data_IF_898491413352
#
_entry.id   IF_898491413352
#
_cell.length_a   1.000
_cell.length_b   1.000
_cell.length_c   1.000
_cell.angle_alpha   90.00
_cell.angle_beta   90.00
_cell.angle_gamma   90.00
#
_symmetry.space_group_name_H-M   'P 1'
#
loop_
_entity.id
_entity.type
_entity.pdbx_description
1 polymer ?
2 branched ?
3 branched ?
4 non-polymer ?
5 non-polymer ?
6 non-polymer ?
7 water ?
#
# COMPACT_ATOMS: atom_id res chain seq x y z
N UNK A 1 -22.92 -8.41 -9.98
CA UNK A 1 -23.22 -8.77 -11.39
C UNK A 1 -23.13 -7.62 -12.41
N UNK A 2 -23.11 -6.36 -11.97
CA UNK A 2 -22.67 -5.24 -12.84
C UNK A 2 -21.32 -4.70 -12.34
N UNK A 3 -20.50 -4.16 -13.24
CA UNK A 3 -19.23 -3.53 -12.84
C UNK A 3 -19.50 -2.38 -11.87
N UNK A 4 -18.68 -2.24 -10.82
CA UNK A 4 -18.81 -1.09 -9.92
C UNK A 4 -18.31 0.20 -10.60
N UNK A 5 -19.05 1.29 -10.38
CA UNK A 5 -18.63 2.62 -10.76
C UNK A 5 -18.40 3.49 -9.53
N UNK A 6 -17.35 4.30 -9.60
CA UNK A 6 -16.98 5.29 -8.58
C UNK A 6 -17.88 6.50 -8.65
N UNK A 7 -19.10 6.35 -8.13
CA UNK A 7 -20.14 7.39 -8.25
C UNK A 7 -20.21 8.30 -7.02
N UNK A 8 -19.55 7.91 -5.93
CA UNK A 8 -19.63 8.62 -4.64
C UNK A 8 -18.35 9.44 -4.36
N UNK A 9 -18.50 10.49 -3.55
CA UNK A 9 -17.36 11.25 -3.02
C UNK A 9 -16.91 10.61 -1.69
N UNK A 10 -15.78 11.07 -1.15
CA UNK A 10 -15.28 10.62 0.17
C UNK A 10 -16.17 11.16 1.29
N UNK A 11 -16.42 10.34 2.31
CA UNK A 11 -17.08 10.82 3.51
C UNK A 11 -16.12 11.81 4.19
N UNK A 12 -16.69 12.69 4.99
CA UNK A 12 -15.91 13.66 5.76
C UNK A 12 -15.16 12.89 6.84
N UNK A 13 -13.85 13.14 6.90
CA UNK A 13 -12.98 12.44 7.82
C UNK A 13 -12.73 13.34 9.02
N UNK A 14 -13.39 13.06 10.14
CA UNK A 14 -13.21 13.85 11.37
C UNK A 14 -12.33 13.14 12.40
N UNK A 15 -12.21 11.80 12.23
CA UNK A 15 -11.27 10.95 12.94
C UNK A 15 -11.20 9.56 12.29
N UNK A 16 -10.53 8.63 12.98
CA UNK A 16 -10.29 7.28 12.49
C UNK A 16 -10.70 6.32 13.58
N UNK A 17 -11.52 5.34 13.19
CA UNK A 17 -11.94 4.28 14.10
C UNK A 17 -11.18 2.96 13.74
N UNK A 18 -10.96 2.10 14.75
CA UNK A 18 -10.37 0.80 14.53
C UNK A 18 -11.30 -0.05 13.60
N UNK A 19 -10.68 -0.66 12.59
CA UNK A 19 -11.39 -1.51 11.59
C UNK A 19 -11.00 -3.00 11.71
N UNK A 20 -9.70 -3.26 11.73
CA UNK A 20 -9.18 -4.62 11.86
C UNK A 20 -7.76 -4.67 12.38
N UNK A 21 -7.41 -5.79 13.01
CA UNK A 21 -6.09 -6.00 13.60
C UNK A 21 -5.98 -7.53 13.77
N UNK A 22 -4.90 -8.12 13.26
CA UNK A 22 -4.75 -9.59 13.32
C UNK A 22 -3.83 -10.13 14.42
N UNK A 23 -3.01 -9.28 15.02
CA UNK A 23 -2.13 -9.71 16.10
C UNK A 23 -1.36 -10.97 15.65
N UNK A 24 -0.89 -10.99 14.41
CA UNK A 24 -0.35 -12.23 13.84
C UNK A 24 0.94 -12.72 14.52
N UNK A 25 1.85 -11.79 14.84
CA UNK A 25 3.14 -12.17 15.43
C UNK A 25 2.91 -12.69 16.87
N UNK A 26 2.02 -12.03 17.65
CA UNK A 26 1.68 -12.49 19.02
C UNK A 26 1.13 -13.90 18.93
N UNK A 27 0.16 -14.09 18.03
CA UNK A 27 -0.51 -15.40 17.94
C UNK A 27 0.42 -16.49 17.37
N UNK A 28 1.20 -16.12 16.35
CA UNK A 28 2.12 -17.04 15.67
C UNK A 28 3.32 -17.55 16.45
N UNK A 29 3.50 -17.01 17.64
CA UNK A 29 4.49 -17.49 18.61
C UNK A 29 4.22 -18.95 18.98
N UNK A 30 2.95 -19.35 18.86
CA UNK A 30 2.53 -20.70 19.28
C UNK A 30 1.36 -21.18 18.42
N UNK A 31 1.40 -20.91 17.13
CA UNK A 31 0.44 -21.51 16.21
C UNK A 31 0.98 -21.37 14.82
N UNK A 32 0.34 -22.03 13.84
CA UNK A 32 0.93 -22.14 12.51
C UNK A 32 0.67 -20.94 11.60
N UNK A 33 1.34 -19.85 11.92
CA UNK A 33 1.15 -18.59 11.20
C UNK A 33 2.28 -18.38 10.18
N UNK A 34 1.88 -18.07 8.94
CA UNK A 34 2.82 -17.76 7.86
C UNK A 34 3.62 -16.46 8.10
N UNK A 35 4.91 -16.50 7.78
CA UNK A 35 5.73 -15.30 7.73
C UNK A 35 5.25 -14.50 6.51
N UNK A 36 5.02 -13.19 6.69
CA UNK A 36 4.58 -12.34 5.58
C UNK A 36 5.41 -11.06 5.57
N UNK A 37 5.09 -10.22 4.56
CA UNK A 37 5.35 -8.80 4.52
C UNK A 37 4.56 -8.20 3.34
N UNK A 38 4.61 -6.88 3.18
CA UNK A 38 3.87 -6.21 2.11
C UNK A 38 2.34 -6.52 2.12
N UNK A 39 1.69 -6.35 3.30
CA UNK A 39 0.26 -6.65 3.41
C UNK A 39 -0.62 -5.53 2.90
N UNK A 40 -1.92 -5.82 2.83
CA UNK A 40 -2.94 -4.83 2.53
C UNK A 40 -4.31 -5.45 2.78
N UNK A 41 -5.35 -4.68 2.46
CA UNK A 41 -6.73 -5.06 2.68
C UNK A 41 -7.46 -4.72 1.36
N UNK A 42 -8.48 -5.51 1.01
CA UNK A 42 -9.23 -5.30 -0.22
C UNK A 42 -10.58 -5.97 -0.05
N UNK A 43 -11.63 -5.30 -0.53
CA UNK A 43 -13.01 -5.78 -0.41
C UNK A 43 -13.56 -6.35 -1.70
N UNK A 44 -14.36 -7.40 -1.54
CA UNK A 44 -15.25 -7.91 -2.56
C UNK A 44 -16.64 -7.33 -2.21
N UNK A 45 -17.65 -7.50 -3.10
CA UNK A 45 -18.98 -7.00 -2.75
C UNK A 45 -19.60 -7.64 -1.51
N UNK A 46 -19.13 -8.82 -1.10
CA UNK A 46 -19.72 -9.56 0.02
C UNK A 46 -18.78 -9.78 1.21
N UNK A 47 -17.54 -9.32 1.13
CA UNK A 47 -16.51 -9.68 2.10
C UNK A 47 -15.29 -8.77 1.92
N UNK A 48 -14.69 -8.34 3.03
CA UNK A 48 -13.37 -7.69 3.01
C UNK A 48 -12.31 -8.63 3.59
N UNK A 49 -11.13 -8.66 2.96
CA UNK A 49 -10.07 -9.59 3.43
C UNK A 49 -8.69 -8.95 3.62
N UNK A 50 -7.82 -9.64 4.39
CA UNK A 50 -6.42 -9.22 4.56
C UNK A 50 -5.63 -9.92 3.46
N UNK A 51 -4.62 -9.22 2.92
CA UNK A 51 -3.76 -9.70 1.85
C UNK A 51 -2.31 -9.50 2.29
N UNK A 52 -1.41 -10.36 1.79
CA UNK A 52 0.03 -10.21 2.00
C UNK A 52 0.84 -11.16 1.13
N UNK A 53 2.13 -10.87 1.04
CA UNK A 53 3.10 -11.75 0.44
C UNK A 53 3.69 -12.73 1.45
N UNK A 54 3.24 -13.99 1.42
CA UNK A 54 3.82 -15.03 2.23
C UNK A 54 5.30 -15.23 1.89
N UNK A 55 6.03 -15.83 2.82
CA UNK A 55 7.43 -16.19 2.60
C UNK A 55 7.58 -17.72 2.49
N UNK A 56 6.45 -18.42 2.49
CA UNK A 56 6.40 -19.86 2.32
C UNK A 56 7.01 -20.65 3.49
N UNK A 57 6.67 -20.22 4.72
CA UNK A 57 7.17 -20.82 5.97
C UNK A 57 6.40 -20.17 7.12
N UNK A 58 6.20 -20.90 8.20
CA UNK A 58 5.69 -20.35 9.45
C UNK A 58 6.78 -19.54 10.16
N UNK A 59 6.38 -18.70 11.11
CA UNK A 59 7.31 -17.86 11.90
C UNK A 59 8.20 -18.69 12.84
N UNK A 60 7.59 -19.64 13.55
CA UNK A 60 8.35 -20.59 14.40
C UNK A 60 9.16 -21.59 13.56
N UNK A 61 8.84 -21.70 12.27
CA UNK A 61 9.53 -22.66 11.43
C UNK A 61 10.99 -22.32 11.28
N UNK A 62 11.84 -23.34 11.21
CA UNK A 62 13.25 -23.16 10.82
C UNK A 62 13.51 -22.40 9.51
N UNK A 63 12.59 -22.48 8.53
CA UNK A 63 12.77 -21.74 7.25
C UNK A 63 12.46 -20.24 7.36
N UNK A 64 12.10 -19.76 8.54
CA UNK A 64 11.86 -18.32 8.73
C UNK A 64 13.22 -17.58 8.72
N UNK A 65 14.28 -18.35 8.90
CA UNK A 65 15.60 -17.78 8.89
C UNK A 65 15.92 -17.33 7.47
N UNK A 66 16.15 -16.03 7.29
CA UNK A 66 16.51 -15.47 5.97
C UNK A 66 15.37 -14.68 5.34
N UNK A 67 14.24 -14.59 6.04
CA UNK A 67 13.03 -13.92 5.51
C UNK A 67 13.08 -12.39 5.45
N UNK A 68 14.21 -11.79 5.89
CA UNK A 68 14.48 -10.38 5.56
C UNK A 68 14.48 -10.15 4.00
N UNK A 69 14.87 -11.17 3.23
CA UNK A 69 14.96 -11.05 1.78
C UNK A 69 13.58 -10.92 1.13
N UNK A 70 13.50 -9.99 0.19
CA UNK A 70 12.25 -9.61 -0.48
C UNK A 70 11.76 -10.59 -1.56
N UNK A 71 12.67 -11.28 -2.24
CA UNK A 71 12.33 -11.96 -3.49
C UNK A 71 12.89 -13.36 -3.52
N UNK A 72 12.00 -14.36 -3.45
CA UNK A 72 12.37 -15.76 -3.53
C UNK A 72 11.25 -16.48 -4.26
N UNK A 73 11.55 -17.73 -4.60
CA UNK A 73 10.61 -18.61 -5.27
C UNK A 73 9.54 -19.13 -4.34
N UNK A 74 9.63 -18.77 -3.05
CA UNK A 74 8.75 -19.36 -2.01
C UNK A 74 7.67 -18.38 -1.57
N UNK A 75 7.61 -17.21 -2.22
CA UNK A 75 6.65 -16.18 -1.88
C UNK A 75 5.35 -16.35 -2.66
N UNK A 76 4.23 -15.86 -2.10
CA UNK A 76 2.98 -15.88 -2.84
C UNK A 76 2.04 -14.85 -2.28
N UNK A 77 1.18 -14.29 -3.14
CA UNK A 77 0.08 -13.48 -2.63
C UNK A 77 -1.00 -14.37 -1.98
N UNK A 78 -1.24 -14.16 -0.70
CA UNK A 78 -2.32 -14.88 0.00
C UNK A 78 -3.39 -13.90 0.48
N UNK A 79 -4.62 -14.38 0.65
CA UNK A 79 -5.63 -13.61 1.36
C UNK A 79 -6.25 -14.48 2.45
N UNK A 80 -6.87 -13.84 3.44
CA UNK A 80 -7.40 -14.57 4.58
C UNK A 80 -8.50 -13.72 5.24
N UNK A 81 -9.36 -14.35 6.09
CA UNK A 81 -10.46 -13.55 6.66
C UNK A 81 -10.01 -12.36 7.53
N UNK A 82 -10.75 -11.25 7.41
CA UNK A 82 -10.47 -9.99 8.08
C UNK A 82 -10.15 -10.19 9.57
N UNK A 83 -9.01 -9.65 9.99
CA UNK A 83 -8.56 -9.66 11.38
C UNK A 83 -8.15 -11.05 11.92
N UNK A 84 -8.28 -12.10 11.10
CA UNK A 84 -7.61 -13.38 11.38
C UNK A 84 -6.12 -13.25 11.07
N UNK A 85 -5.26 -14.13 11.63
CA UNK A 85 -3.87 -14.14 11.20
C UNK A 85 -3.73 -14.99 9.92
N UNK A 86 -2.64 -14.76 9.14
CA UNK A 86 -2.48 -15.60 7.96
C UNK A 86 -1.90 -16.93 8.37
N UNK A 87 -2.74 -17.94 8.51
CA UNK A 87 -2.25 -19.25 8.95
C UNK A 87 -2.09 -20.18 7.73
N UNK A 88 -1.35 -21.24 7.90
CA UNK A 88 -1.23 -22.28 6.88
C UNK A 88 -2.62 -22.80 6.46
N UNK A 89 -3.53 -22.91 7.41
CA UNK A 89 -4.83 -23.57 7.20
C UNK A 89 -5.98 -22.65 6.70
N UNK A 90 -5.85 -21.34 6.88
CA UNK A 90 -6.92 -20.38 6.42
C UNK A 90 -6.51 -19.44 5.29
N UNK A 91 -5.27 -19.57 4.82
CA UNK A 91 -4.77 -18.67 3.79
C UNK A 91 -5.04 -19.21 2.38
N UNK A 92 -5.59 -18.36 1.53
CA UNK A 92 -5.95 -18.71 0.17
C UNK A 92 -4.90 -18.09 -0.73
N UNK A 93 -4.24 -18.90 -1.57
CA UNK A 93 -3.24 -18.38 -2.51
C UNK A 93 -3.93 -17.77 -3.76
N UNK A 94 -3.65 -16.49 -4.01
CA UNK A 94 -4.18 -15.78 -5.18
C UNK A 94 -3.30 -15.97 -6.45
N UNK A 95 -1.99 -16.03 -6.24
CA UNK A 95 -1.02 -16.26 -7.34
C UNK A 95 0.36 -16.33 -6.73
N UNK A 96 1.32 -16.77 -7.53
CA UNK A 96 2.72 -16.98 -7.06
C UNK A 96 3.60 -15.78 -7.46
N UNK A 97 4.34 -15.24 -6.49
CA UNK A 97 5.30 -14.17 -6.81
C UNK A 97 5.69 -13.33 -5.62
N UNK A 98 6.51 -12.31 -5.87
CA UNK A 98 7.10 -11.48 -4.80
C UNK A 98 6.77 -9.99 -4.92
N UNK A 99 5.76 -9.68 -5.73
CA UNK A 99 5.20 -8.32 -5.86
C UNK A 99 3.80 -8.46 -6.44
N UNK A 100 2.85 -7.69 -5.91
CA UNK A 100 1.44 -7.94 -6.22
C UNK A 100 0.54 -6.72 -6.12
N UNK A 101 -0.61 -6.85 -6.77
CA UNK A 101 -1.78 -5.99 -6.48
C UNK A 101 -3.03 -6.87 -6.69
N UNK A 102 -4.21 -6.35 -6.32
CA UNK A 102 -5.48 -7.10 -6.39
C UNK A 102 -6.64 -6.13 -6.22
N UNK A 103 -7.72 -6.34 -6.99
CA UNK A 103 -8.94 -5.55 -6.82
C UNK A 103 -10.14 -6.26 -7.48
N UNK A 104 -11.33 -6.02 -6.94
CA UNK A 104 -12.58 -6.62 -7.44
C UNK A 104 -13.24 -5.53 -8.28
N UNK A 105 -13.75 -5.90 -9.45
CA UNK A 105 -14.39 -4.91 -10.33
C UNK A 105 -15.90 -4.83 -10.19
N UNK A 106 -16.47 -5.61 -9.26
CA UNK A 106 -17.93 -5.62 -9.03
C UNK A 106 -18.53 -6.93 -9.51
N UNK A 107 -17.87 -7.55 -10.47
CA UNK A 107 -18.29 -8.89 -10.95
C UNK A 107 -17.36 -9.94 -10.40
N UNK A 108 -16.04 -9.71 -10.54
CA UNK A 108 -15.07 -10.65 -9.98
C UNK A 108 -13.70 -9.96 -9.71
N UNK A 109 -12.73 -10.72 -9.21
CA UNK A 109 -11.45 -10.17 -8.78
C UNK A 109 -10.31 -10.38 -9.79
N UNK A 110 -9.53 -9.33 -10.02
CA UNK A 110 -8.24 -9.43 -10.70
C UNK A 110 -7.13 -9.44 -9.67
N UNK A 111 -6.18 -10.36 -9.82
CA UNK A 111 -4.99 -10.42 -8.98
C UNK A 111 -3.78 -10.49 -9.87
N UNK A 112 -2.71 -9.81 -9.46
CA UNK A 112 -1.47 -9.76 -10.28
C UNK A 112 -0.27 -10.05 -9.41
N UNK A 113 0.56 -11.01 -9.86
CA UNK A 113 1.79 -11.34 -9.14
C UNK A 113 2.90 -11.33 -10.16
N UNK A 114 4.03 -10.76 -9.71
CA UNK A 114 5.24 -10.75 -10.50
C UNK A 114 6.23 -11.75 -9.87
N UNK A 115 6.92 -12.54 -10.69
CA UNK A 115 7.98 -13.42 -10.18
C UNK A 115 9.15 -13.43 -11.15
N UNK A 116 10.25 -14.08 -10.77
CA UNK A 116 11.39 -14.24 -11.65
C UNK A 116 12.66 -13.67 -11.05
N UNK A 117 13.80 -13.86 -11.77
CA UNK A 117 15.03 -13.26 -11.30
C UNK A 117 14.95 -11.76 -11.58
N UNK A 118 15.86 -10.97 -10.99
CA UNK A 118 15.85 -9.52 -11.16
C UNK A 118 15.88 -9.05 -12.62
N UNK A 119 16.63 -9.76 -13.48
CA UNK A 119 16.75 -9.37 -14.88
C UNK A 119 15.74 -10.01 -15.84
N UNK A 120 14.75 -10.74 -15.31
CA UNK A 120 13.91 -11.52 -16.16
C UNK A 120 12.53 -11.83 -15.55
N UNK A 121 11.96 -10.85 -14.84
CA UNK A 121 10.69 -11.03 -14.16
C UNK A 121 9.51 -10.94 -15.12
N UNK A 122 8.37 -11.48 -14.71
CA UNK A 122 7.14 -11.35 -15.50
C UNK A 122 5.93 -11.22 -14.58
N UNK A 123 4.97 -10.39 -14.97
CA UNK A 123 3.66 -10.29 -14.34
C UNK A 123 2.67 -11.34 -14.95
N UNK A 124 1.93 -12.04 -14.10
CA UNK A 124 0.74 -12.75 -14.57
C UNK A 124 -0.51 -12.20 -13.94
N UNK A 125 -1.47 -11.89 -14.81
CA UNK A 125 -2.72 -11.23 -14.43
C UNK A 125 -3.79 -12.31 -14.42
N UNK A 126 -4.31 -12.57 -13.23
CA UNK A 126 -5.40 -13.51 -13.00
C UNK A 126 -6.72 -12.75 -12.92
N UNK A 127 -7.79 -13.38 -13.37
CA UNK A 127 -9.10 -12.77 -13.34
C UNK A 127 -10.08 -13.94 -13.18
N UNK A 128 -11.02 -13.79 -12.23
CA UNK A 128 -11.93 -14.90 -11.85
C UNK A 128 -11.12 -16.16 -11.49
N UNK A 129 -9.97 -15.92 -10.86
CA UNK A 129 -9.05 -16.96 -10.34
C UNK A 129 -8.41 -17.86 -11.37
N UNK A 130 -8.38 -17.39 -12.61
CA UNK A 130 -7.66 -18.07 -13.68
C UNK A 130 -6.65 -17.10 -14.29
N UNK A 131 -5.50 -17.64 -14.78
CA UNK A 131 -4.52 -16.79 -15.48
C UNK A 131 -5.06 -16.38 -16.86
N UNK A 132 -4.97 -15.08 -17.16
CA UNK A 132 -5.47 -14.54 -18.45
C UNK A 132 -4.39 -13.87 -19.31
N UNK A 133 -3.56 -13.00 -18.69
CA UNK A 133 -2.57 -12.20 -19.44
C UNK A 133 -1.22 -12.26 -18.75
N UNK A 134 -0.15 -12.21 -19.53
CA UNK A 134 1.22 -12.17 -18.98
C UNK A 134 1.99 -11.01 -19.59
N UNK A 135 2.85 -10.36 -18.78
CA UNK A 135 3.66 -9.22 -19.24
C UNK A 135 5.13 -9.43 -18.88
N UNK A 136 6.02 -9.43 -19.89
CA UNK A 136 7.44 -9.63 -19.60
C UNK A 136 8.07 -8.31 -19.17
N UNK A 137 9.05 -8.39 -18.29
CA UNK A 137 9.94 -7.27 -17.97
C UNK A 137 10.30 -6.46 -19.23
N UNK A 138 10.19 -5.12 -19.12
CA UNK A 138 10.60 -4.22 -20.22
C UNK A 138 11.97 -3.52 -19.98
N UNK A 139 12.45 -3.49 -18.74
CA UNK A 139 13.72 -2.78 -18.44
C UNK A 139 14.73 -3.71 -17.74
N UNK A 140 14.33 -4.96 -17.51
CA UNK A 140 15.19 -6.02 -17.00
C UNK A 140 15.81 -5.72 -15.63
N UNK A 141 15.01 -5.11 -14.76
CA UNK A 141 15.47 -4.72 -13.44
C UNK A 141 14.30 -4.67 -12.44
N UNK A 142 13.97 -5.85 -11.90
CA UNK A 142 12.92 -5.98 -10.87
C UNK A 142 11.62 -5.26 -11.28
N UNK A 143 10.97 -5.78 -12.32
CA UNK A 143 9.53 -5.47 -12.56
C UNK A 143 8.77 -5.57 -11.23
N UNK A 144 7.99 -4.52 -10.89
CA UNK A 144 7.37 -4.46 -9.57
C UNK A 144 6.12 -3.57 -9.59
N UNK A 145 5.23 -3.72 -8.60
CA UNK A 145 3.93 -3.05 -8.67
C UNK A 145 3.53 -2.54 -7.29
N UNK A 146 2.24 -2.38 -7.03
CA UNK A 146 1.74 -1.50 -5.97
C UNK A 146 1.97 -1.98 -4.53
N UNK A 147 1.87 -3.30 -4.29
CA UNK A 147 1.81 -3.88 -2.92
C UNK A 147 0.59 -3.37 -2.12
N UNK A 148 -0.44 -2.92 -2.84
CA UNK A 148 -1.76 -2.66 -2.24
C UNK A 148 -2.86 -2.70 -3.31
N UNK A 149 -4.12 -2.54 -2.92
CA UNK A 149 -5.19 -2.82 -3.89
C UNK A 149 -5.24 -1.84 -5.06
N UNK A 150 -5.60 -2.35 -6.24
CA UNK A 150 -5.93 -1.49 -7.38
C UNK A 150 -7.38 -1.02 -7.23
N UNK A 151 -7.86 -0.25 -8.21
CA UNK A 151 -9.21 0.30 -8.15
C UNK A 151 -9.84 0.18 -9.53
N UNK A 152 -11.11 -0.20 -9.59
CA UNK A 152 -11.80 -0.35 -10.86
C UNK A 152 -12.94 0.67 -11.01
N UNK A 153 -13.22 1.00 -12.27
CA UNK A 153 -14.36 1.81 -12.65
C UNK A 153 -14.95 1.30 -13.98
N UNK A 154 -16.21 0.85 -13.94
CA UNK A 154 -16.89 0.24 -15.10
C UNK A 154 -16.07 -0.86 -15.80
N UNK A 155 -15.40 -1.70 -15.02
CA UNK A 155 -14.66 -2.81 -15.63
C UNK A 155 -13.21 -2.49 -15.84
N UNK A 156 -12.88 -1.19 -15.91
CA UNK A 156 -11.47 -0.76 -16.13
C UNK A 156 -10.71 -0.59 -14.79
N UNK A 157 -9.66 -1.41 -14.61
CA UNK A 157 -8.82 -1.40 -13.40
C UNK A 157 -7.37 -1.00 -13.75
N UNK A 158 -7.00 0.29 -13.56
CA UNK A 158 -5.62 0.71 -13.78
C UNK A 158 -4.64 0.19 -12.73
N UNK A 159 -3.43 -0.14 -13.20
CA UNK A 159 -2.38 -0.63 -12.33
C UNK A 159 -1.07 0.08 -12.69
N UNK A 160 -0.36 0.52 -11.64
CA UNK A 160 0.94 1.16 -11.81
C UNK A 160 2.07 0.17 -11.59
N UNK A 161 2.94 0.05 -12.59
CA UNK A 161 4.12 -0.81 -12.56
C UNK A 161 5.36 0.06 -12.74
N UNK A 162 6.49 -0.40 -12.21
CA UNK A 162 7.78 0.20 -12.48
C UNK A 162 8.78 -0.89 -12.81
N UNK A 163 9.69 -0.61 -13.75
CA UNK A 163 10.78 -1.52 -14.10
C UNK A 163 12.01 -0.63 -14.36
N UNK A 164 13.14 -0.99 -13.78
CA UNK A 164 14.37 -0.21 -13.93
C UNK A 164 14.87 0.16 -12.56
N UNK A 165 15.76 1.16 -12.51
CA UNK A 165 16.47 1.52 -11.30
C UNK A 165 15.63 2.00 -10.12
N UNK A 166 16.07 1.66 -8.92
CA UNK A 166 15.51 2.15 -7.65
C UNK A 166 16.21 3.44 -7.19
N UNK A 167 17.28 3.81 -7.90
CA UNK A 167 18.19 4.90 -7.47
C UNK A 167 18.55 5.85 -8.64
N UNK A 168 17.60 6.06 -9.53
CA UNK A 168 17.80 6.78 -10.79
C UNK A 168 16.52 6.68 -11.60
N UNK A 169 16.45 7.38 -12.73
CA UNK A 169 15.29 7.29 -13.62
C UNK A 169 14.93 5.82 -13.95
N UNK A 170 13.63 5.52 -13.95
CA UNK A 170 13.15 4.17 -14.21
C UNK A 170 11.97 4.22 -15.20
N UNK A 171 11.43 3.07 -15.61
CA UNK A 171 10.34 3.03 -16.57
C UNK A 171 9.02 2.57 -15.94
N UNK A 172 8.17 3.55 -15.66
CA UNK A 172 6.90 3.33 -15.00
C UNK A 172 5.84 3.33 -16.09
N UNK A 173 4.91 2.40 -15.99
CA UNK A 173 3.79 2.29 -16.94
C UNK A 173 2.46 2.17 -16.19
N UNK A 174 1.41 2.76 -16.80
CA UNK A 174 0.06 2.58 -16.29
C UNK A 174 -0.66 1.65 -17.25
N UNK A 175 -1.01 0.47 -16.76
CA UNK A 175 -1.78 -0.50 -17.51
C UNK A 175 -3.26 -0.37 -17.14
N UNK A 176 -4.10 -0.34 -18.16
CA UNK A 176 -5.55 -0.32 -18.01
C UNK A 176 -6.09 -1.70 -18.39
N UNK A 177 -6.48 -2.46 -17.36
CA UNK A 177 -7.01 -3.82 -17.53
C UNK A 177 -8.55 -3.84 -17.51
N UNK A 178 -9.12 -4.78 -18.25
CA UNK A 178 -10.55 -5.07 -18.17
C UNK A 178 -10.75 -6.58 -18.41
N UNK A 179 -11.31 -7.26 -17.41
CA UNK A 179 -11.45 -8.72 -17.43
C UNK A 179 -10.09 -9.42 -17.62
N UNK A 180 -9.05 -8.87 -16.99
CA UNK A 180 -7.69 -9.39 -17.09
C UNK A 180 -6.94 -9.16 -18.39
N UNK A 181 -7.56 -8.46 -19.33
CA UNK A 181 -6.92 -8.21 -20.62
C UNK A 181 -6.47 -6.74 -20.68
N UNK A 182 -5.39 -6.48 -21.42
CA UNK A 182 -4.82 -5.13 -21.52
C UNK A 182 -5.68 -4.35 -22.51
N UNK A 183 -6.31 -3.28 -22.04
CA UNK A 183 -6.99 -2.40 -22.97
C UNK A 183 -5.99 -1.42 -23.58
N UNK A 184 -5.06 -0.96 -22.75
CA UNK A 184 -4.16 0.13 -23.11
C UNK A 184 -3.06 0.14 -22.05
N UNK A 185 -1.89 0.66 -22.41
CA UNK A 185 -0.92 1.10 -21.40
C UNK A 185 -0.29 2.44 -21.85
N UNK A 186 0.25 3.20 -20.90
CA UNK A 186 0.90 4.49 -21.13
C UNK A 186 2.21 4.55 -20.32
N UNK A 187 3.25 5.23 -20.85
CA UNK A 187 4.38 5.55 -19.97
C UNK A 187 3.95 6.66 -18.99
N UNK A 188 4.57 6.69 -17.81
CA UNK A 188 4.35 7.75 -16.84
C UNK A 188 4.60 9.14 -17.46
N UNK A 189 3.67 10.06 -17.20
CA UNK A 189 3.86 11.45 -17.58
C UNK A 189 3.72 12.34 -16.36
N UNK A 190 3.84 13.65 -16.59
CA UNK A 190 3.71 14.67 -15.56
C UNK A 190 5.06 14.90 -14.92
N UNK A 191 5.07 15.43 -13.70
CA UNK A 191 6.31 15.90 -13.08
C UNK A 191 6.89 14.96 -11.98
N UNK A 192 6.17 13.89 -11.62
CA UNK A 192 6.75 12.86 -10.75
C UNK A 192 8.02 12.32 -11.40
N UNK A 193 9.11 12.21 -10.65
CA UNK A 193 10.40 11.83 -11.26
C UNK A 193 10.79 10.35 -11.03
N UNK A 194 10.18 9.73 -10.03
CA UNK A 194 10.40 8.32 -9.74
C UNK A 194 9.16 7.81 -9.05
N UNK A 195 8.68 6.61 -9.41
CA UNK A 195 7.41 6.03 -8.90
C UNK A 195 7.57 4.57 -8.47
N UNK A 196 7.13 4.27 -7.25
CA UNK A 196 7.09 2.89 -6.77
C UNK A 196 5.88 2.72 -5.87
N UNK A 197 5.34 1.50 -5.80
CA UNK A 197 4.40 1.13 -4.74
C UNK A 197 3.23 2.09 -4.53
N UNK A 198 2.49 2.38 -5.59
CA UNK A 198 1.34 3.29 -5.49
C UNK A 198 0.19 2.77 -4.60
N UNK A 199 -0.31 3.66 -3.71
CA UNK A 199 -1.49 3.39 -2.89
C UNK A 199 -2.65 4.17 -3.45
N UNK A 200 -3.73 3.47 -3.85
CA UNK A 200 -4.75 4.10 -4.68
C UNK A 200 -6.14 4.01 -4.06
N UNK A 201 -6.98 4.97 -4.42
CA UNK A 201 -8.39 4.95 -4.05
C UNK A 201 -9.19 5.66 -5.15
N UNK A 202 -10.50 5.44 -5.15
CA UNK A 202 -11.38 5.95 -6.17
C UNK A 202 -12.51 6.74 -5.56
N UNK A 203 -12.83 7.87 -6.20
CA UNK A 203 -14.05 8.63 -5.86
C UNK A 203 -14.44 9.49 -7.04
N UNK A 204 -15.75 9.64 -7.24
CA UNK A 204 -16.32 10.43 -8.36
C UNK A 204 -15.54 10.25 -9.70
N UNK A 205 -15.40 9.00 -10.11
CA UNK A 205 -14.86 8.60 -11.43
C UNK A 205 -13.40 9.02 -11.67
N UNK A 206 -12.66 9.24 -10.58
CA UNK A 206 -11.25 9.54 -10.63
C UNK A 206 -10.49 8.64 -9.65
N UNK A 207 -9.33 8.13 -10.06
CA UNK A 207 -8.50 7.31 -9.18
C UNK A 207 -7.25 8.11 -8.82
N UNK A 208 -7.02 8.24 -7.52
CA UNK A 208 -5.86 8.97 -6.98
C UNK A 208 -4.92 7.96 -6.37
N UNK A 209 -3.65 8.04 -6.75
CA UNK A 209 -2.60 7.16 -6.23
C UNK A 209 -1.48 7.98 -5.57
N UNK A 210 -1.14 7.63 -4.33
CA UNK A 210 -0.01 8.24 -3.60
C UNK A 210 1.10 7.21 -3.55
N UNK A 211 2.27 7.60 -4.07
CA UNK A 211 3.32 6.63 -4.30
C UNK A 211 4.60 6.98 -3.56
N UNK A 212 5.68 6.28 -3.91
CA UNK A 212 7.00 6.36 -3.26
C UNK A 212 8.03 6.79 -4.32
N UNK A 213 8.66 7.93 -4.12
CA UNK A 213 9.79 8.31 -4.95
C UNK A 213 11.04 7.83 -4.21
N UNK A 214 11.51 6.63 -4.56
CA UNK A 214 12.65 6.06 -3.90
C UNK A 214 13.96 6.82 -4.16
N UNK A 215 14.09 7.41 -5.35
CA UNK A 215 15.34 7.99 -5.80
C UNK A 215 15.67 9.29 -5.04
N UNK A 216 14.73 10.24 -5.02
CA UNK A 216 15.06 11.55 -4.47
C UNK A 216 14.08 12.16 -3.48
N UNK A 217 12.80 11.77 -3.57
CA UNK A 217 11.71 12.53 -2.97
C UNK A 217 11.31 12.10 -1.57
N UNK A 218 11.29 13.06 -0.64
CA UNK A 218 10.77 12.83 0.73
C UNK A 218 9.35 13.38 0.87
N UNK A 219 8.97 14.23 -0.09
CA UNK A 219 7.53 14.42 -0.38
C UNK A 219 7.04 13.21 -1.23
N UNK A 220 5.74 12.96 -1.30
CA UNK A 220 5.30 11.80 -2.08
C UNK A 220 4.75 12.18 -3.45
N UNK A 221 5.13 11.42 -4.49
CA UNK A 221 4.51 11.62 -5.80
C UNK A 221 3.05 11.18 -5.84
N UNK A 222 2.27 11.81 -6.70
CA UNK A 222 0.85 11.54 -6.83
C UNK A 222 0.49 11.36 -8.31
N UNK A 223 -0.14 10.25 -8.63
CA UNK A 223 -0.70 10.03 -9.94
C UNK A 223 -2.23 10.10 -9.87
N UNK A 224 -2.85 10.90 -10.72
CA UNK A 224 -4.31 10.84 -10.80
C UNK A 224 -4.77 10.32 -12.15
N UNK A 225 -5.65 9.33 -12.11
CA UNK A 225 -6.04 8.55 -13.28
C UNK A 225 -7.52 8.76 -13.61
N UNK A 226 -7.77 9.06 -14.88
CA UNK A 226 -9.12 9.03 -15.46
C UNK A 226 -9.35 7.64 -16.07
N UNK A 227 -10.13 6.76 -15.40
CA UNK A 227 -10.33 5.39 -15.90
C UNK A 227 -11.30 5.28 -17.08
N UNK A 228 -11.97 6.37 -17.44
CA UNK A 228 -12.83 6.42 -18.65
C UNK A 228 -11.98 6.83 -19.85
N UNK A 229 -11.35 8.02 -19.78
CA UNK A 229 -10.43 8.47 -20.85
C UNK A 229 -9.16 7.62 -20.92
N UNK A 230 -8.88 6.86 -19.84
CA UNK A 230 -7.64 6.10 -19.70
C UNK A 230 -6.39 6.98 -19.90
N UNK A 231 -6.39 8.11 -19.19
CA UNK A 231 -5.26 9.05 -19.16
C UNK A 231 -4.90 9.37 -17.71
N UNK A 232 -3.75 9.98 -17.48
CA UNK A 232 -3.30 10.31 -16.12
C UNK A 232 -2.45 11.58 -16.11
N UNK A 233 -2.22 12.12 -14.91
CA UNK A 233 -1.22 13.19 -14.69
C UNK A 233 -0.41 12.73 -13.50
N UNK A 234 0.68 13.43 -13.22
CA UNK A 234 1.44 13.21 -11.97
C UNK A 234 2.07 14.51 -11.51
N UNK A 235 2.25 14.61 -10.19
CA UNK A 235 2.92 15.75 -9.54
C UNK A 235 3.37 15.19 -8.19
N UNK A 236 3.74 16.09 -7.26
CA UNK A 236 4.02 15.73 -5.86
C UNK A 236 2.99 16.40 -4.95
N UNK A 237 2.81 15.86 -3.74
CA UNK A 237 2.20 16.62 -2.64
C UNK A 237 3.03 17.89 -2.38
N UNK A 238 2.38 19.05 -2.58
CA UNK A 238 3.02 20.38 -2.41
C UNK A 238 3.42 20.62 -0.95
N UNK A 239 2.65 20.04 -0.03
CA UNK A 239 2.78 20.30 1.39
C UNK A 239 4.21 20.12 1.94
N UNK A 240 4.65 21.02 2.84
CA UNK A 240 5.88 20.83 3.61
C UNK A 240 5.78 19.76 4.73
N UNK A 241 4.59 19.23 4.96
CA UNK A 241 4.45 18.05 5.86
C UNK A 241 4.92 16.84 5.05
N UNK A 242 6.19 16.46 5.23
CA UNK A 242 6.81 15.40 4.42
C UNK A 242 6.43 14.02 4.96
N UNK A 243 6.11 13.07 4.06
CA UNK A 243 5.49 11.81 4.48
C UNK A 243 6.18 10.52 4.01
N UNK A 244 7.35 10.63 3.40
CA UNK A 244 8.16 9.43 3.16
C UNK A 244 9.05 9.15 4.38
N UNK A 245 9.88 8.13 4.27
CA UNK A 245 10.79 7.76 5.37
C UNK A 245 11.92 6.90 4.79
N UNK A 246 13.20 7.15 5.17
CA UNK A 246 13.65 8.29 5.98
C UNK A 246 13.44 9.63 5.22
N UNK A 247 13.47 10.74 5.95
CA UNK A 247 13.20 12.07 5.39
C UNK A 247 13.91 13.12 6.25
N UNK A 248 14.12 14.33 5.70
CA UNK A 248 14.69 15.36 6.57
C UNK A 248 13.54 15.96 7.38
N UNK A 249 13.84 16.91 8.26
CA UNK A 249 12.81 17.59 9.06
C UNK A 249 11.89 18.40 8.18
N UNK A 250 10.65 18.57 8.64
CA UNK A 250 9.67 19.36 7.90
C UNK A 250 10.15 20.80 7.72
N UNK A 251 10.15 21.30 6.46
CA UNK A 251 10.42 22.72 6.15
C UNK A 251 9.15 23.55 6.34
N UNK A 252 9.17 24.81 5.93
CA UNK A 252 7.93 25.58 5.89
C UNK A 252 7.32 25.69 4.50
N UNK A 253 8.12 25.45 3.46
CA UNK A 253 7.57 25.36 2.11
C UNK A 253 8.03 24.07 1.44
N UNK A 254 6.99 23.13 0.74
CA UNK A 254 7.22 21.89 0.01
C UNK A 254 7.54 22.19 -1.44
N UNK A 255 7.41 21.16 -2.25
CA UNK A 255 7.64 21.27 -3.67
C UNK A 255 6.51 20.51 -4.34
N UNK A 256 5.91 21.16 -5.33
CA UNK A 256 4.75 20.67 -6.08
C UNK A 256 5.17 19.78 -7.24
N UNK A 257 6.30 20.11 -7.86
CA UNK A 257 6.66 19.47 -9.13
C UNK A 257 8.06 18.87 -9.20
N UNK A 258 8.65 18.64 -8.04
CA UNK A 258 9.98 18.07 -7.94
C UNK A 258 10.09 17.35 -6.61
N UNK A 259 11.03 16.38 -6.50
CA UNK A 259 11.25 15.70 -5.23
C UNK A 259 11.79 16.68 -4.16
N UNK A 260 11.26 16.63 -2.93
CA UNK A 260 11.86 17.40 -1.84
C UNK A 260 13.16 16.68 -1.42
N UNK A 261 14.32 17.39 -1.51
CA UNK A 261 15.61 16.70 -1.31
C UNK A 261 16.00 16.50 0.16
N UNK A 262 17.16 15.86 0.36
CA UNK A 262 17.68 15.60 1.69
C UNK A 262 17.94 14.13 1.98
N UNK A 263 17.24 13.22 1.29
CA UNK A 263 17.43 11.76 1.45
C UNK A 263 17.27 11.04 0.10
N UNK A 264 18.24 10.20 -0.23
CA UNK A 264 18.30 9.58 -1.55
C UNK A 264 18.18 8.06 -1.40
N UNK A 265 17.63 7.41 -2.42
CA UNK A 265 17.81 5.97 -2.58
C UNK A 265 17.17 5.13 -1.45
N UNK A 266 16.03 5.58 -0.95
CA UNK A 266 15.31 4.81 0.06
C UNK A 266 13.95 5.43 0.27
N UNK A 267 13.09 4.74 0.99
CA UNK A 267 11.70 5.24 1.18
C UNK A 267 10.86 4.19 1.87
N UNK A 268 9.55 4.40 1.91
CA UNK A 268 8.61 3.41 2.37
C UNK A 268 7.27 3.57 1.62
N UNK A 269 6.57 2.47 1.38
CA UNK A 269 5.24 2.60 0.80
C UNK A 269 4.34 3.36 1.78
N UNK A 270 3.62 4.38 1.30
CA UNK A 270 2.65 5.11 2.14
C UNK A 270 1.44 5.54 1.32
N UNK A 271 0.62 6.45 1.84
CA UNK A 271 -0.66 6.80 1.20
C UNK A 271 -1.14 8.17 1.69
N UNK A 272 -2.19 8.70 1.04
CA UNK A 272 -2.89 9.88 1.54
C UNK A 272 -4.31 9.85 0.99
N UNK A 273 -5.17 10.70 1.57
CA UNK A 273 -6.47 11.00 0.97
C UNK A 273 -6.48 12.47 0.64
N UNK A 274 -6.66 12.80 -0.63
CA UNK A 274 -6.47 14.19 -1.08
C UNK A 274 -7.80 14.78 -1.60
N UNK A 275 -8.46 15.56 -0.75
CA UNK A 275 -9.86 15.93 -0.98
C UNK A 275 -10.14 17.35 -0.43
N UNK A 276 -9.39 18.34 -0.95
CA UNK A 276 -9.55 19.72 -0.52
C UNK A 276 -9.24 19.88 0.95
N UNK A 277 -10.16 20.48 1.70
CA UNK A 277 -10.00 20.59 3.16
C UNK A 277 -10.10 19.22 3.87
N UNK A 278 -10.76 18.25 3.24
CA UNK A 278 -10.89 16.88 3.77
C UNK A 278 -9.65 16.01 3.40
N UNK A 279 -8.46 16.56 3.60
CA UNK A 279 -7.21 15.93 3.20
C UNK A 279 -6.48 15.40 4.43
N UNK A 280 -6.12 14.12 4.40
CA UNK A 280 -5.37 13.51 5.51
C UNK A 280 -4.15 12.75 4.98
N UNK A 281 -3.00 12.99 5.60
CA UNK A 281 -1.75 12.31 5.26
C UNK A 281 -1.32 11.33 6.36
N UNK A 282 -0.86 10.14 5.98
CA UNK A 282 -0.16 9.27 6.91
C UNK A 282 1.34 9.46 6.78
N UNK A 283 2.05 9.26 7.89
CA UNK A 283 3.52 9.17 7.91
C UNK A 283 3.93 8.39 9.14
N UNK A 284 5.14 7.81 9.07
CA UNK A 284 5.88 7.40 10.24
C UNK A 284 6.12 8.63 11.11
N UNK A 285 6.21 8.44 12.43
CA UNK A 285 6.54 9.55 13.31
C UNK A 285 8.05 9.85 13.18
N UNK A 286 8.87 8.81 13.23
CA UNK A 286 10.33 8.93 13.06
C UNK A 286 10.67 9.45 11.66
N UNK A 287 11.70 10.30 11.59
CA UNK A 287 12.26 10.75 10.31
C UNK A 287 13.39 9.83 9.87
N UNK A 288 13.77 8.91 10.75
CA UNK A 288 14.95 8.08 10.55
C UNK A 288 14.60 6.63 10.16
N UNK A 289 13.54 6.08 10.72
CA UNK A 289 13.18 4.70 10.45
C UNK A 289 11.66 4.47 10.50
N UNK A 290 11.25 3.22 10.26
CA UNK A 290 9.83 2.84 10.19
C UNK A 290 9.33 2.65 11.60
N UNK A 291 9.22 3.77 12.30
CA UNK A 291 8.92 3.81 13.70
C UNK A 291 7.75 4.78 13.88
N UNK A 292 6.72 4.33 14.58
CA UNK A 292 5.52 5.15 14.78
C UNK A 292 4.67 5.37 13.54
N UNK A 293 3.47 5.89 13.76
CA UNK A 293 2.56 6.17 12.68
C UNK A 293 1.48 7.12 13.13
N UNK A 294 1.23 8.15 12.33
CA UNK A 294 0.21 9.12 12.64
C UNK A 294 -0.54 9.54 11.39
N UNK A 295 -1.76 10.01 11.59
CA UNK A 295 -2.53 10.65 10.54
C UNK A 295 -2.60 12.14 10.84
N UNK A 296 -2.43 12.96 9.80
CA UNK A 296 -2.50 14.42 9.94
C UNK A 296 -3.46 15.03 8.94
N UNK A 297 -4.37 15.87 9.43
CA UNK A 297 -5.28 16.61 8.57
C UNK A 297 -4.52 17.85 8.07
N UNK A 298 -4.30 17.90 6.75
CA UNK A 298 -3.50 18.95 6.13
C UNK A 298 -4.35 19.50 4.97
N UNK A 299 -5.24 20.47 5.28
CA UNK A 299 -6.10 21.01 4.23
C UNK A 299 -5.32 21.43 2.99
N UNK A 300 -5.78 21.00 1.81
CA UNK A 300 -5.15 21.32 0.52
C UNK A 300 -3.69 20.93 0.36
N UNK A 301 -3.28 19.86 1.03
CA UNK A 301 -1.89 19.38 0.98
C UNK A 301 -1.36 19.21 -0.43
N UNK A 302 -2.20 18.67 -1.31
CA UNK A 302 -1.80 18.42 -2.71
C UNK A 302 -1.35 19.71 -3.40
N UNK A 303 -2.09 20.81 -3.18
CA UNK A 303 -1.91 22.01 -3.99
C UNK A 303 -1.31 23.22 -3.24
N UNK A 304 -1.12 23.11 -1.94
CA UNK A 304 -0.71 24.23 -1.10
C UNK A 304 0.68 23.94 -0.51
N UNK A 305 1.74 24.86 -0.96
CA UNK A 305 3.07 24.40 -0.60
C UNK A 305 3.48 24.91 0.78
N UNK A 306 2.55 25.53 1.47
CA UNK A 306 2.79 25.95 2.82
C UNK A 306 1.80 25.31 3.78
N UNK A 307 0.99 24.37 3.30
CA UNK A 307 -0.04 23.73 4.15
C UNK A 307 0.53 22.92 5.32
N UNK A 308 -0.01 23.17 6.52
CA UNK A 308 0.39 22.58 7.79
C UNK A 308 -0.82 21.90 8.47
N UNK A 309 -0.60 21.02 9.48
CA UNK A 309 -1.71 20.25 10.07
C UNK A 309 -2.71 21.11 10.85
N UNK A 310 -3.99 20.72 10.82
CA UNK A 310 -5.02 21.41 11.60
C UNK A 310 -5.65 20.43 12.57
N UNK A 311 -5.26 19.16 12.45
CA UNK A 311 -5.80 18.09 13.27
C UNK A 311 -4.95 16.86 12.99
N UNK A 312 -4.93 15.83 14.19
CA UNK A 312 -4.22 14.62 13.83
C UNK A 312 -4.71 13.49 14.68
N UNK A 313 -4.12 12.33 14.47
CA UNK A 313 -4.45 11.19 15.30
C UNK A 313 -3.21 10.28 15.28
N UNK A 314 -2.75 9.87 16.46
CA UNK A 314 -1.63 8.92 16.54
C UNK A 314 -2.22 7.52 16.37
N UNK A 315 -1.55 6.71 15.56
CA UNK A 315 -1.98 5.34 15.26
C UNK A 315 -1.04 4.36 15.99
N UNK A 316 0.26 4.61 15.85
CA UNK A 316 1.31 3.79 16.47
C UNK A 316 2.28 4.77 17.11
N UNK A 317 2.56 4.54 18.39
CA UNK A 317 3.55 5.36 19.12
C UNK A 317 4.92 5.20 18.49
N UNK A 318 5.73 6.26 18.57
CA UNK A 318 7.12 6.25 18.09
C UNK A 318 8.05 5.33 18.89
N UNK A 319 7.51 4.67 19.91
CA UNK A 319 8.22 3.62 20.63
C UNK A 319 7.83 2.23 20.11
N UNK A 320 7.07 2.19 19.02
CA UNK A 320 6.69 0.94 18.36
C UNK A 320 7.00 0.98 16.85
N UNK A 321 7.31 -0.18 16.31
CA UNK A 321 7.65 -0.34 14.90
C UNK A 321 6.43 -0.30 13.98
N UNK A 322 6.59 0.37 12.83
CA UNK A 322 5.56 0.41 11.80
C UNK A 322 6.12 -0.24 10.52
N UNK A 323 5.84 0.35 9.37
CA UNK A 323 6.20 -0.21 8.08
C UNK A 323 5.36 0.40 6.98
N UNK A 324 5.08 -0.40 5.98
CA UNK A 324 4.25 0.01 4.84
C UNK A 324 2.86 0.45 5.29
N UNK A 325 2.25 1.40 4.57
CA UNK A 325 0.86 1.73 4.79
C UNK A 325 0.22 1.97 3.42
N UNK A 326 -1.10 1.83 3.32
CA UNK A 326 -1.75 1.90 2.04
C UNK A 326 -3.25 2.06 2.18
N UNK A 327 -3.89 2.36 1.07
CA UNK A 327 -5.28 2.76 1.06
C UNK A 327 -6.18 1.65 0.45
N UNK A 328 -7.40 1.54 0.99
CA UNK A 328 -8.45 0.72 0.42
C UNK A 328 -9.78 1.36 0.89
N UNK A 329 -10.89 1.01 0.24
CA UNK A 329 -12.21 1.35 0.77
C UNK A 329 -13.15 0.22 0.43
N UNK A 330 -14.23 0.15 1.18
CA UNK A 330 -15.32 -0.75 0.86
C UNK A 330 -16.29 -0.04 -0.12
N UNK A 331 -16.00 -0.18 -1.41
CA UNK A 331 -16.83 0.35 -2.50
C UNK A 331 -18.27 -0.21 -2.53
N UNK A 332 -18.54 -1.26 -1.75
CA UNK A 332 -19.88 -1.90 -1.77
C UNK A 332 -20.72 -1.70 -0.49
N UNK A 333 -20.25 -0.80 0.38
CA UNK A 333 -20.93 -0.39 1.60
C UNK A 333 -22.21 0.41 1.32
N UNK A 334 -23.09 0.54 2.30
CA UNK A 334 -24.29 1.39 2.16
C UNK A 334 -23.96 2.86 2.34
N UNK A 335 -24.90 3.73 1.99
CA UNK A 335 -24.71 5.14 2.28
C UNK A 335 -24.35 5.93 1.04
N UNK A 336 -24.06 7.20 1.25
CA UNK A 336 -23.96 8.15 0.17
C UNK A 336 -22.51 8.58 -0.16
N UNK A 337 -21.53 8.03 0.57
CA UNK A 337 -20.15 8.43 0.41
C UNK A 337 -19.21 7.23 0.63
N UNK A 338 -18.01 7.29 0.06
CA UNK A 338 -17.01 6.25 0.36
C UNK A 338 -16.20 6.61 1.64
N UNK A 339 -16.13 5.66 2.57
CA UNK A 339 -15.42 5.84 3.84
C UNK A 339 -13.97 5.44 3.62
N UNK A 340 -13.07 6.40 3.75
CA UNK A 340 -11.65 6.19 3.60
C UNK A 340 -11.14 5.15 4.61
N UNK A 341 -10.33 4.20 4.16
CA UNK A 341 -9.64 3.30 5.10
C UNK A 341 -8.15 3.24 4.77
N UNK A 342 -7.38 2.75 5.71
CA UNK A 342 -5.97 2.42 5.48
C UNK A 342 -5.53 1.27 6.38
N UNK A 343 -4.41 0.64 6.05
CA UNK A 343 -3.75 -0.30 6.96
C UNK A 343 -2.31 0.22 7.22
N UNK A 344 -1.71 -0.23 8.32
CA UNK A 344 -0.29 -0.04 8.56
C UNK A 344 0.27 -1.46 8.82
N UNK A 345 1.37 -1.79 8.13
CA UNK A 345 2.17 -2.98 8.33
C UNK A 345 3.03 -2.70 9.57
N UNK A 346 2.93 -3.59 10.57
CA UNK A 346 3.74 -3.47 11.78
C UNK A 346 4.88 -4.49 11.69
N UNK A 347 6.05 -4.06 11.24
CA UNK A 347 7.17 -5.00 10.97
C UNK A 347 7.90 -5.37 12.26
N UNK A 348 8.16 -6.68 12.41
CA UNK A 348 8.90 -7.19 13.56
C UNK A 348 10.05 -8.01 13.05
N UNK A 349 11.12 -8.07 13.83
CA UNK A 349 12.30 -8.83 13.45
C UNK A 349 13.28 -7.98 12.65
N UNK A 350 13.97 -8.61 11.71
CA UNK A 350 15.09 -7.90 11.05
C UNK A 350 14.60 -6.80 10.10
N UNK A 351 15.40 -5.74 9.91
CA UNK A 351 16.72 -5.54 10.52
C UNK A 351 16.74 -4.89 11.92
N UNK A 352 15.63 -4.30 12.37
CA UNK A 352 15.65 -3.51 13.60
C UNK A 352 15.69 -4.37 14.83
N UNK A 353 15.17 -5.60 14.74
CA UNK A 353 15.20 -6.51 15.89
C UNK A 353 15.95 -7.78 15.49
N UNK A 354 17.28 -7.73 15.59
CA UNK A 354 18.11 -8.78 15.02
C UNK A 354 18.44 -9.96 15.94
N UNK A 355 17.78 -10.02 17.11
CA UNK A 355 17.99 -11.17 17.98
C UNK A 355 17.24 -12.39 17.43
N UNK A 356 16.27 -12.14 16.56
CA UNK A 356 15.61 -13.20 15.75
C UNK A 356 16.16 -13.19 14.33
N UNK A 357 16.07 -14.32 13.65
CA UNK A 357 16.59 -14.51 12.29
C UNK A 357 15.55 -14.23 11.19
N UNK A 358 14.32 -13.91 11.62
CA UNK A 358 13.21 -13.66 10.70
C UNK A 358 12.82 -12.19 10.58
N UNK A 359 12.05 -11.90 9.54
CA UNK A 359 11.29 -10.67 9.40
C UNK A 359 9.86 -11.03 9.12
N UNK A 360 8.93 -10.46 9.89
CA UNK A 360 7.52 -10.63 9.55
C UNK A 360 6.78 -9.34 9.92
N UNK A 361 5.45 -9.44 10.05
CA UNK A 361 4.65 -8.28 10.39
C UNK A 361 3.28 -8.72 10.89
N UNK A 362 2.55 -7.81 11.52
CA UNK A 362 1.12 -7.99 11.64
C UNK A 362 0.44 -6.77 11.00
N UNK A 363 -0.90 -6.70 11.09
CA UNK A 363 -1.67 -5.66 10.44
C UNK A 363 -2.57 -4.94 11.43
N UNK A 364 -2.65 -3.62 11.30
CA UNK A 364 -3.74 -2.85 11.92
C UNK A 364 -4.36 -2.00 10.83
N UNK A 365 -5.70 -1.85 10.83
CA UNK A 365 -6.36 -0.90 9.91
C UNK A 365 -7.47 -0.14 10.59
N UNK A 366 -7.77 1.02 10.03
CA UNK A 366 -8.74 2.00 10.51
C UNK A 366 -9.52 2.50 9.30
N UNK A 367 -10.75 2.98 9.53
CA UNK A 367 -11.52 3.68 8.52
C UNK A 367 -11.95 4.97 9.17
N UNK A 368 -12.38 5.93 8.36
CA UNK A 368 -12.73 7.27 8.89
C UNK A 368 -14.08 7.24 9.58
N UNK A 369 -14.21 8.09 10.60
CA UNK A 369 -15.50 8.40 11.23
C UNK A 369 -15.87 9.87 10.98
N UNK A 370 -17.17 10.18 10.90
CA UNK A 370 -17.64 11.60 10.92
C UNK A 370 -17.72 12.17 12.33
N UNK A 371 -17.56 11.30 13.33
CA UNK A 371 -17.37 11.73 14.72
C UNK A 371 -15.94 12.14 14.99
N UNK A 372 -15.71 12.82 16.13
CA UNK A 372 -14.36 13.17 16.61
C UNK A 372 -13.98 12.21 17.75
N UNK A 373 -13.58 11.00 17.33
CA UNK A 373 -13.35 9.94 18.31
C UNK A 373 -12.04 10.08 19.07
N UNK A 374 -12.09 9.66 20.34
CA UNK A 374 -10.88 9.47 21.13
C UNK A 374 -9.88 8.52 20.46
N UNK A 375 -8.59 8.75 20.70
CA UNK A 375 -7.54 7.93 20.11
C UNK A 375 -6.87 6.93 21.10
N UNK A 376 -6.52 5.75 20.57
CA UNK A 376 -5.61 4.82 21.21
C UNK A 376 -4.45 4.59 20.28
N UNK A 377 -3.40 3.92 20.76
CA UNK A 377 -2.32 3.53 19.86
C UNK A 377 -2.43 2.03 19.73
N UNK A 378 -1.93 1.52 18.60
CA UNK A 378 -2.15 0.11 18.22
C UNK A 378 -0.84 -0.56 17.82
N UNK A 379 -0.06 -1.04 18.81
CA UNK A 379 1.22 -1.70 18.49
C UNK A 379 1.02 -3.15 18.05
N UNK A 380 2.05 -3.73 17.42
CA UNK A 380 2.00 -5.17 17.10
C UNK A 380 1.66 -6.01 18.34
N UNK A 381 2.33 -5.73 19.45
CA UNK A 381 2.04 -6.37 20.74
C UNK A 381 2.87 -7.60 21.10
N UNK A 382 3.71 -8.09 20.18
CA UNK A 382 4.54 -9.26 20.50
C UNK A 382 5.82 -8.91 21.28
N UNK A 383 6.27 -9.86 22.10
CA UNK A 383 7.56 -9.79 22.82
C UNK A 383 8.59 -10.61 22.08
N UNK A 384 9.58 -9.95 21.48
CA UNK A 384 10.62 -10.66 20.74
C UNK A 384 11.35 -11.67 21.62
N UNK A 385 11.59 -11.32 22.88
CA UNK A 385 12.23 -12.21 23.85
C UNK A 385 11.61 -13.62 23.90
N UNK A 386 10.31 -13.71 23.69
CA UNK A 386 9.61 -15.01 23.70
C UNK A 386 10.07 -15.96 22.55
N UNK A 387 10.55 -15.37 21.46
CA UNK A 387 10.96 -16.09 20.27
C UNK A 387 12.41 -16.53 20.34
N UNK A 388 13.08 -16.18 21.45
CA UNK A 388 14.50 -16.47 21.59
C UNK A 388 14.69 -17.85 22.21
X LIG B 1 15.71 -14.36 -20.05
X LIG B 1 17.10 -14.99 -20.14
X LIG B 1 17.22 -15.56 -21.54
X LIG B 1 16.05 -16.53 -21.69
X LIG B 1 14.67 -15.89 -21.48
X LIG B 1 13.47 -16.82 -21.71
X LIG B 1 19.01 -13.87 -19.20
X LIG B 1 19.84 -12.63 -19.33
X LIG B 1 18.04 -13.88 -20.09
X LIG B 1 18.44 -16.31 -21.64
X LIG B 1 16.13 -16.88 -23.05
X LIG B 1 14.67 -15.35 -20.18
X LIG B 1 13.61 -18.13 -21.09
X LIG B 1 19.22 -14.77 -18.36
X LIG B 2 16.13 -18.46 -23.40
X LIG B 2 15.56 -18.94 -24.73
X LIG B 2 15.46 -20.45 -24.58
X LIG B 2 16.85 -20.96 -24.21
X LIG B 2 17.37 -20.38 -22.89
X LIG B 2 18.77 -20.88 -22.51
X LIG B 2 13.95 -17.35 -25.63
X LIG B 2 12.53 -16.89 -25.75
X LIG B 2 14.20 -18.43 -24.85
X LIG B 2 14.99 -20.98 -25.81
X LIG B 2 16.81 -22.38 -24.09
X LIG B 2 17.42 -18.97 -23.07
X LIG B 2 19.66 -20.43 -23.53
X LIG B 2 14.84 -16.75 -26.23
X LIG B 3 17.84 -23.31 -25.07
X LIG B 3 17.83 -24.69 -24.45
X LIG B 3 18.49 -25.63 -25.44
X LIG B 3 17.92 -25.51 -26.85
X LIG B 3 17.86 -24.06 -27.28
X LIG B 3 17.12 -24.00 -28.60
X LIG B 3 16.47 -25.10 -24.26
X LIG B 3 18.21 -26.93 -24.94
X LIG B 3 18.68 -26.24 -27.79
X LIG B 3 17.13 -23.32 -26.31
X LIG B 3 17.46 -22.73 -29.13
X LIG B 4 19.78 -27.54 -24.92
X LIG B 4 19.20 -28.92 -24.64
X LIG B 4 18.87 -29.13 -23.16
X LIG B 4 20.03 -28.75 -22.24
X LIG B 4 20.39 -27.29 -22.56
X LIG B 4 21.57 -26.73 -21.78
X LIG B 4 20.31 -29.74 -25.00
X LIG B 4 18.43 -30.45 -22.93
X LIG B 4 19.63 -28.83 -20.86
X LIG B 4 20.75 -27.20 -23.95
X LIG B 4 21.51 -25.30 -22.03
X LIG B 5 20.59 -31.30 -24.98
X LIG B 5 22.08 -31.48 -25.27
X LIG B 5 22.43 -31.23 -26.73
X LIG B 5 21.47 -32.00 -27.63
X LIG B 5 20.00 -31.62 -27.33
X LIG B 5 18.95 -32.41 -28.13
X LIG B 5 22.39 -32.81 -24.92
X LIG B 5 23.79 -31.62 -26.88
X LIG B 5 21.80 -31.66 -28.98
X LIG B 5 19.71 -31.86 -25.94
X LIG B 5 19.20 -33.83 -28.15
X LIG B 6 23.12 -33.23 -23.38
X LIG B 6 23.33 -34.74 -23.43
X LIG B 6 21.98 -35.46 -23.45
X LIG B 6 21.09 -34.98 -22.28
X LIG B 6 20.87 -33.45 -22.38
X LIG B 6 20.06 -32.87 -21.21
X LIG B 6 24.07 -35.09 -22.25
X LIG B 6 22.20 -36.87 -23.42
X LIG B 6 19.86 -35.72 -22.19
X LIG B 6 22.12 -32.75 -22.43
X LIG B 6 20.84 -33.01 -20.02
X LIG B 7 19.16 -22.55 -30.00
X LIG B 7 19.29 -21.10 -30.42
X LIG B 7 18.15 -20.75 -31.39
X LIG B 7 18.05 -21.69 -32.57
X LIG B 7 17.77 -23.02 -31.93
X LIG B 7 17.56 -24.13 -32.94
X LIG B 7 20.57 -20.98 -31.04
X LIG B 7 18.34 -19.44 -31.88
X LIG B 7 16.98 -21.30 -33.44
X LIG B 7 18.86 -23.40 -31.11
X LIG B 7 18.67 -24.04 -33.85
X LIG B 8 16.87 -17.84 -31.39
X LIG B 8 17.76 -16.93 -32.24
X LIG B 8 19.13 -16.62 -31.61
X LIG B 8 19.02 -16.33 -30.12
X LIG B 8 18.40 -17.55 -29.44
X LIG B 8 18.30 -17.43 -27.92
X LIG B 8 17.06 -15.73 -32.57
X LIG B 8 19.77 -15.58 -32.35
X LIG B 8 20.32 -16.03 -29.56
X LIG B 8 17.07 -17.79 -29.97
X LIG B 8 18.25 -18.73 -27.31
X LIG B 9 19.09 -25.47 -35.41
X LIG B 9 20.47 -24.84 -35.69
X LIG B 9 20.37 -23.37 -36.11
X LIG B 9 19.19 -23.09 -37.07
X LIG B 9 17.89 -23.57 -36.47
X LIG B 9 16.69 -23.25 -37.37
X LIG B 9 21.18 -25.68 -36.62
X LIG B 9 21.62 -22.90 -36.64
X LIG B 9 19.04 -21.70 -37.33
X LIG B 9 17.98 -24.98 -36.20
X LIG B 9 15.45 -23.74 -36.82
X LIG C 1 -21.79 1.15 -14.14
X LIG C 1 -23.11 0.47 -13.91
X LIG C 1 -23.30 -0.43 -15.11
X LIG C 1 -23.27 0.41 -16.38
X LIG C 1 -22.01 1.30 -16.49
X LIG C 1 -21.94 2.20 -17.73
X LIG C 1 -23.81 -0.41 -11.75
X LIG C 1 -23.53 -1.30 -10.56
X LIG C 1 -22.90 -0.38 -12.73
X LIG C 1 -24.52 -1.16 -15.00
X LIG C 1 -23.23 -0.53 -17.45
X LIG C 1 -21.86 2.04 -15.27
X LIG C 1 -23.15 2.94 -17.87
X LIG C 1 -24.83 0.25 -11.79
X LIG C 2 -24.67 -0.59 -18.67
X LIG C 2 -24.25 -1.37 -19.91
X LIG C 2 -25.53 -1.59 -20.70
X LIG C 2 -26.48 -2.40 -19.81
X LIG C 2 -26.65 -1.82 -18.39
X LIG C 2 -27.41 -2.73 -17.44
X LIG C 2 -23.05 0.59 -21.02
X LIG C 2 -21.73 0.97 -21.60
X LIG C 2 -23.13 -0.66 -20.56
X LIG C 2 -25.27 -2.32 -21.90
X LIG C 2 -27.75 -2.54 -20.45
X LIG C 2 -25.39 -1.48 -17.82
X LIG C 2 -26.54 -3.76 -16.98
X LIG C 2 -23.97 1.41 -20.98
X LIG D 1 11.34 -2.26 1.46
X LIG D 1 11.36 -3.06 0.18
X LIG D 1 10.33 -4.21 0.22
X LIG D 1 9.87 -4.69 -1.17
X LIG D 1 10.83 -4.26 -2.28
X LIG D 1 10.94 -2.74 -2.28
X LIG D 1 12.07 -2.27 -3.21
X LIG D 1 12.11 -0.74 -3.23
X LIG D 1 13.24 -0.24 -4.13
X LIG D 1 10.79 -5.52 -4.43
X LIG D 1 10.04 -5.87 -5.68
X LIG D 1 10.22 -4.65 -3.57
X LIG D 1 11.77 -1.09 1.34
X LIG D 1 10.97 -2.77 2.56
X LIG D 1 12.71 -3.54 0.09
X LIG D 1 9.77 -6.10 -1.10
X LIG D 1 11.11 -2.21 -0.95
X LIG D 1 13.33 -2.78 -2.74
X LIG D 1 10.83 -0.18 -3.59
X LIG D 1 12.88 -0.38 -5.50
X LIG D 1 11.88 -6.02 -4.22
X LIG E 1 13.51 7.94 16.15
X LIG E 1 14.16 7.35 17.43
X LIG E 1 13.21 7.25 18.63
X LIG E 1 12.18 6.13 18.46
X LIG E 1 12.87 4.82 18.08
X LIG E 1 13.79 5.05 16.88
X LIG E 1 14.60 3.82 16.45
X LIG E 1 15.70 4.12 15.45
X LIG E 1 16.22 2.82 14.83
X LIG E 1 11.67 2.64 18.28
X LIG E 1 10.48 1.80 17.87
X LIG E 1 11.76 3.88 17.76
X LIG E 1 13.93 7.55 15.04
X LIG E 1 12.60 8.80 16.26
X LIG E 1 15.25 8.19 17.79
X LIG E 1 11.47 5.97 19.72
X LIG E 1 14.75 6.08 17.19
X LIG E 1 15.21 3.26 17.61
X LIG E 1 15.19 5.01 14.43
X LIG E 1 17.28 3.16 13.95
X LIG E 1 12.50 2.19 19.04
X LIG F 1 20.68 -18.55 10.26
X LIG F 1 21.44 -19.47 11.20
X LIG F 1 22.81 -18.82 11.41
X LIG F 1 23.50 -18.66 10.05
X LIG F 1 22.61 -17.86 9.10
X LIG F 1 23.21 -17.64 7.71
X LIG F 1 19.69 -20.25 12.74
X LIG F 1 19.05 -20.11 14.09
X LIG F 1 20.71 -19.44 12.49
X LIG F 1 23.57 -19.64 12.29
X LIG F 1 24.76 -18.00 10.22
X LIG F 1 21.32 -18.48 9.00
X LIG F 1 23.15 -18.83 6.92
X LIG F 1 19.27 -21.04 11.90
X LIG G 1 12.07 8.58 -0.78
#
# INVERSE_FOLDING_TARGET
RDFNNLTKGLCTINSWHIYGKDNAVRIGEDSDVLVTREPYVSCDPDECRFYALSQGTTIRGKHSNGTIHDRSQYRALISWPLSSPPTVYNSRVECIGWSSTSCHDGKTRMSICISGPNNNASAVIWYNRRPVTEINTWARNILRTQESECVCHNGVCPVVFTDGSATGPAETRIYYFKEGKILKWEPLAGTAKHIEECSCYGERAEITCTCRDNWQGSNRPVIRIDPVAMTHTSQYICSPVLTDNPRPNDPTVGKCNDPYPGNNNNGVKGFSYLDGVNTWLGRTISIASRSGYEMLKVPNALTDDKSKPTQGQTIVLNTDWSGYSGSFMDYWAEGECYRACFYVELIRGRPKEDKVWWTSNSIVSMCSSTEFLGQWDWPDGAKIEYFL
NAG C1 C2 C3 C4 C5 C6 C7 C8 N2 O3 O4 O5 O6 O7
NAG C1 C2 C3 C4 C5 C6 C7 C8 N2 O3 O4 O5 O6 O7
BMA C1 C2 C3 C4 C5 C6 O2 O3 O4 O5 O6
MAN C1 C2 C3 C4 C5 C6 O2 O3 O4 O5 O6
MAN C1 C2 C3 C4 C5 C6 O2 O3 O4 O5 O6
MAN C1 C2 C3 C4 C5 C6 O2 O3 O4 O5 O6
MAN C1 C2 C3 C4 C5 C6 O2 O3 O4 O5 O6
MAN C1 C2 C3 C4 C5 C6 O2 O3 O4 O5 O6
MAN C1 C2 C3 C4 C5 C6 O2 O3 O4 O5 O6
NAG C1 C2 C3 C4 C5 C6 C7 C8 N2 O3 O4 O5 O6 O7
NAG C1 C2 C3 C4 C5 C6 C7 C8 N2 O3 O4 O5 O6 O7
SIA C1 C2 C3 C4 C5 C6 C7 C8 C9 C10 C11 N5 O1A O1B O2 O4 O6 O7 O8 O9 O10
SIA C1 C2 C3 C4 C5 C6 C7 C8 C9 C10 C11 N5 O1A O1B O2 O4 O6 O7 O8 O9 O10
NAG C1 C2 C3 C4 C5 C6 C7 C8 N2 O3 O4 O5 O6 O7
CA CA
#
